data_IF_967840135644
#
_entry.id   IF_967840135644
#
_cell.length_a   1.000
_cell.length_b   1.000
_cell.length_c   1.000
_cell.angle_alpha   90.00
_cell.angle_beta   90.00
_cell.angle_gamma   90.00
#
_symmetry.space_group_name_H-M   'P 1'
#
loop_
_entity.id
_entity.type
_entity.pdbx_description
1 polymer ?
#
# COMPACT_ATOMS: atom_id res chain seq x y z
N UNK A 1 13.23 -4.51 -0.61
CA UNK A 1 11.85 -4.15 -1.72
C UNK A 1 11.14 -3.38 -0.74
N UNK A 2 9.82 -3.99 -0.22
CA UNK A 2 9.06 -3.60 0.54
C UNK A 2 9.22 -3.20 1.47
N UNK A 3 10.37 -4.15 2.55
CA UNK A 3 10.82 -3.75 3.78
C UNK A 3 11.52 -2.23 3.40
N UNK A 4 12.45 -1.95 2.89
CA UNK A 4 12.80 -0.87 2.21
C UNK A 4 12.06 0.85 1.73
N UNK A 5 10.37 0.41 1.09
CA UNK A 5 9.63 0.96 1.02
C UNK A 5 9.59 1.85 2.33
N UNK A 6 8.93 0.68 3.46
CA UNK A 6 8.72 1.17 4.86
C UNK A 6 9.34 1.72 5.61
N UNK A 7 10.43 1.43 5.76
CA UNK A 7 11.33 2.23 6.27
C UNK A 7 11.77 3.64 5.78
N UNK A 8 11.76 3.86 4.28
CA UNK A 8 12.05 5.21 3.72
C UNK A 8 10.90 5.94 3.94
N UNK A 9 9.41 5.19 4.01
CA UNK A 9 8.21 6.19 4.33
C UNK A 9 8.26 6.79 5.41
N UNK A 10 9.14 6.64 6.72
CA UNK A 10 9.02 6.60 7.79
C UNK A 10 10.44 8.00 7.94
N UNK A 11 11.44 7.61 7.24
CA UNK A 11 12.78 8.16 7.20
C UNK A 11 12.11 9.64 6.57
N UNK A 12 11.78 9.57 5.58
CA UNK A 12 10.92 10.83 4.92
C UNK A 12 10.25 11.68 5.84
N UNK A 13 9.33 10.95 6.62
CA UNK A 13 8.43 11.99 7.38
C UNK A 13 9.33 12.77 8.50
N UNK A 14 9.97 11.57 9.37
CA UNK A 14 10.57 11.83 9.96
C UNK A 14 11.39 13.09 9.75
N UNK A 15 12.35 13.08 8.24
CA UNK A 15 13.29 14.38 7.73
C UNK A 15 12.14 15.58 7.56
N UNK A 16 10.95 14.79 7.18
CA UNK A 16 9.76 16.21 6.90
C UNK A 16 9.76 17.06 8.01
N UNK A 17 9.57 16.46 9.44
CA UNK A 17 9.67 16.89 10.67
C UNK A 17 10.41 17.76 11.27
N UNK A 18 11.65 17.39 10.66
CA UNK A 18 13.19 18.47 10.98
C UNK A 18 13.57 19.16 9.95
N UNK A 19 12.82 19.62 8.89
CA UNK A 19 12.76 20.62 8.13
C UNK A 19 14.24 19.98 7.14
N UNK A 20 14.40 18.76 6.74
CA UNK A 20 15.91 18.37 6.35
C UNK A 20 14.77 17.83 4.93
N UNK A 21 14.64 18.74 4.21
CA UNK A 21 14.52 18.88 2.58
C UNK A 21 15.24 18.20 1.52
N UNK A 22 16.54 17.91 1.83
CA UNK A 22 17.24 16.90 1.01
C UNK A 22 17.11 15.37 1.39
N UNK A 23 16.71 15.06 2.93
CA UNK A 23 16.73 13.30 2.96
C UNK A 23 15.48 13.22 2.39
N UNK A 24 14.23 14.15 2.50
CA UNK A 24 13.12 14.12 1.94
C UNK A 24 12.93 13.97 0.29
N UNK A 25 13.97 14.53 -0.06
CA UNK A 25 14.32 14.14 -1.75
C UNK A 25 14.44 12.92 -2.43
N UNK A 26 15.64 12.76 -1.49
CA UNK A 26 16.76 11.40 -1.94
C UNK A 26 15.40 10.20 -1.66
N UNK A 27 14.86 10.73 -0.61
CA UNK A 27 13.81 9.60 0.36
C UNK A 27 12.81 9.08 -0.79
N UNK A 28 12.12 10.23 -1.93
CA UNK A 28 10.99 9.96 -2.19
C UNK A 28 11.58 9.72 -3.85
N UNK A 29 12.59 10.12 -4.41
CA UNK A 29 13.58 9.24 -5.30
C UNK A 29 13.61 8.26 -5.20
N UNK A 30 14.30 7.71 -4.35
CA UNK A 30 14.41 6.18 -4.10
C UNK A 30 13.03 5.30 -3.69
N UNK A 31 12.07 5.94 -3.09
CA UNK A 31 10.65 5.02 -3.22
C UNK A 31 10.47 5.16 -4.70
N UNK A 32 10.32 5.82 -5.73
CA UNK A 32 9.50 6.09 -6.85
C UNK A 32 10.60 5.00 -7.52
N UNK A 33 11.62 5.10 -7.81
CA UNK A 33 12.86 3.83 -7.94
C UNK A 33 12.61 2.13 -7.40
N UNK A 34 12.02 2.11 -6.49
CA UNK A 34 11.85 1.08 -5.77
C UNK A 34 10.44 0.47 -6.48
N UNK A 35 9.08 1.32 -6.24
CA UNK A 35 7.86 1.09 -6.80
C UNK A 35 7.84 0.87 -8.22
N UNK A 36 9.30 1.36 -8.91
CA UNK A 36 9.11 0.79 -10.58
C UNK A 36 9.48 -0.55 -10.54
N UNK A 37 10.56 -0.43 -9.42
CA UNK A 37 10.82 -2.06 -9.53
C UNK A 37 10.22 -3.33 -8.94
N UNK A 38 9.77 -2.73 -7.93
CA UNK A 38 8.29 -4.21 -7.30
C UNK A 38 7.64 -4.32 -8.23
N UNK A 39 6.96 -3.21 -9.26
CA UNK A 39 6.01 -3.87 -10.15
C UNK A 39 6.57 -4.69 -11.24
N UNK A 40 8.19 -5.20 -11.08
CA UNK A 40 8.20 -6.14 -11.80
C UNK A 40 9.09 -7.59 -11.02
N UNK A 41 9.16 -7.24 -9.45
CA UNK A 41 9.67 -7.98 -8.81
C UNK A 41 8.45 -8.63 -8.03
N UNK A 42 7.26 -8.22 -7.83
CA UNK A 42 6.04 -8.99 -7.23
C UNK A 42 5.88 -9.98 -7.85
N UNK A 43 5.17 -10.90 -7.03
CA UNK A 43 5.13 -12.58 -7.15
C UNK A 43 4.50 -12.56 -8.48
N UNK A 44 4.64 -13.24 -9.65
CA UNK A 44 5.56 -13.92 -10.26
C UNK A 44 6.83 -13.23 -10.66
N UNK A 45 8.32 -12.73 -9.99
CA UNK A 45 8.99 -11.84 -10.24
C UNK A 45 9.74 -11.92 -11.82
N UNK A 46 10.06 -10.70 -12.56
CA UNK A 46 10.70 -10.96 -13.75
C UNK A 46 11.82 -10.28 -13.84
N UNK A 47 12.21 -9.66 -12.77
CA UNK A 47 13.30 -9.19 -12.76
C UNK A 47 13.69 -9.29 -11.37
N UNK A 48 14.70 -9.16 -10.92
CA UNK A 48 15.58 -9.39 -9.57
C UNK A 48 16.44 -8.07 -8.83
N UNK A 49 16.15 -8.07 -7.51
CA UNK A 49 17.49 -6.98 -7.49
C UNK A 49 19.04 -6.60 -7.53
N UNK A 50 19.58 -8.20 -7.51
CA UNK A 50 20.72 -8.72 -7.63
C UNK A 50 21.54 -7.30 -6.23
N UNK A 51 22.94 -7.65 -6.39
CA UNK A 51 23.64 -7.13 -5.19
C UNK A 51 23.98 -5.23 -5.57
N UNK A 52 24.05 -4.81 -6.63
CA UNK A 52 24.13 -3.68 -6.93
C UNK A 52 22.94 -2.84 -6.07
N UNK A 53 20.97 -3.44 -6.78
CA UNK A 53 20.47 -2.86 -5.94
C UNK A 53 20.41 -2.90 -4.56
N UNK A 54 20.62 -4.66 -3.90
CA UNK A 54 20.15 -4.26 -2.34
C UNK A 54 21.18 -3.36 -1.70
N UNK A 55 22.26 -3.58 -2.04
CA UNK A 55 23.64 -2.30 -1.35
C UNK A 55 23.27 -1.00 -2.02
N UNK A 56 22.33 -0.64 -2.60
CA UNK A 56 22.51 0.69 -2.75
C UNK A 56 21.41 0.87 -1.94
N UNK A 57 20.39 0.08 -1.65
CA UNK A 57 18.97 0.45 -0.27
C UNK A 57 19.77 0.52 0.78
N UNK A 58 20.47 -0.50 0.92
CA UNK A 58 20.90 -0.28 2.14
C UNK A 58 22.09 1.16 2.66
N UNK A 59 22.77 1.55 1.94
CA UNK A 59 23.29 2.44 1.88
C UNK A 59 22.43 3.84 1.88
N UNK A 60 21.56 3.76 1.03
CA UNK A 60 20.45 5.03 1.25
C UNK A 60 19.79 5.05 2.56
N UNK A 61 19.44 3.83 2.89
CA UNK A 61 18.64 3.62 4.47
C UNK A 61 19.50 4.06 5.68
N UNK A 62 20.88 3.67 5.61
CA UNK A 62 21.32 3.78 6.60
C UNK A 62 22.34 5.25 6.49
N UNK A 63 22.73 6.21 5.41
CA UNK A 63 22.75 7.12 5.19
C UNK A 63 21.73 8.16 6.25
N UNK A 64 20.68 8.27 5.17
CA UNK A 64 19.43 8.89 5.30
C UNK A 64 18.88 8.89 7.04
N UNK A 65 19.48 7.25 7.69
CA UNK A 65 19.12 7.35 9.14
C UNK A 65 19.67 7.78 9.79
N UNK A 66 21.12 7.85 10.17
CA UNK A 66 22.28 8.45 10.38
C UNK A 66 21.82 10.50 9.93
N UNK A 67 21.80 10.77 9.02
CA UNK A 67 21.63 12.33 8.62
C UNK A 67 20.53 12.51 9.12
N UNK A 68 19.90 11.60 9.60
CA UNK A 68 18.09 12.47 10.25
C UNK A 68 18.61 12.29 11.77
N UNK A 69 19.10 11.47 12.38
CA UNK A 69 19.18 11.26 14.12
C UNK A 69 20.42 12.46 14.23
N UNK A 70 21.19 12.70 13.20
CA UNK A 70 22.84 13.29 13.72
C UNK A 70 22.54 15.02 13.56
N UNK A 71 22.09 15.39 12.54
CA UNK A 71 22.17 16.64 11.59
C UNK A 71 20.54 16.93 11.82
N UNK A 72 19.93 16.41 10.97
CA UNK A 72 18.64 16.97 11.12
C UNK A 72 17.30 17.43 12.03
N UNK A 73 17.15 16.33 12.78
CA UNK A 73 16.39 15.98 13.89
C UNK A 73 17.24 15.15 15.05
N UNK A 74 18.25 16.10 15.55
CA UNK A 74 19.09 15.05 16.66
C UNK A 74 18.19 15.09 18.05
N UNK A 75 17.14 15.79 18.02
CA UNK A 75 16.03 15.20 19.51
C UNK A 75 15.57 13.94 19.28
N UNK A 76 15.80 13.56 17.79
CA UNK A 76 15.28 11.74 18.01
C UNK A 76 16.24 10.70 18.62
N UNK A 77 16.01 9.77 19.11
CA UNK A 77 16.74 8.74 19.49
C UNK A 77 17.85 8.59 18.88
N UNK A 78 19.45 8.44 18.35
CA UNK A 78 19.82 7.42 17.86
C UNK A 78 20.00 6.29 17.93
N UNK A 79 18.89 5.14 18.83
CA UNK A 79 18.57 3.85 18.45
C UNK A 79 17.48 3.91 17.62
N UNK A 80 16.36 4.99 17.31
CA UNK A 80 16.04 4.75 16.48
C UNK A 80 15.73 3.95 15.18
N UNK A 81 16.97 3.92 14.56
CA UNK A 81 17.42 2.96 13.49
C UNK A 81 17.42 1.58 13.91
N UNK A 82 17.70 1.44 14.76
CA UNK A 82 16.92 -0.02 14.70
C UNK A 82 15.47 -0.33 14.85
N UNK A 83 14.26 0.51 14.82
CA UNK A 83 12.99 -0.01 14.71
C UNK A 83 12.70 -0.12 13.53
N UNK A 84 13.43 1.36 12.66
CA UNK A 84 12.91 1.65 11.18
C UNK A 84 13.39 0.60 10.75
N UNK A 85 15.13 -0.01 11.11
CA UNK A 85 15.20 -1.12 9.81
C UNK A 85 15.81 -2.01 10.87
N UNK A 86 14.51 -2.36 11.69
CA UNK A 86 14.84 -3.77 12.88
C UNK A 86 14.64 -5.16 12.18
N UNK A 87 13.74 -5.06 11.18
CA UNK A 87 13.49 -6.72 10.69
C UNK A 87 15.10 -6.71 10.07
N UNK A 88 15.43 -6.13 8.78
CA UNK A 88 16.62 -6.71 8.09
C UNK A 88 17.47 -6.72 9.14
N UNK A 89 18.35 -5.91 9.87
CA UNK A 89 19.30 -6.18 11.09
C UNK A 89 19.12 -7.27 11.66
N UNK A 90 17.72 -7.41 12.30
CA UNK A 90 18.18 -8.74 12.99
C UNK A 90 17.76 -9.90 12.85
N UNK A 91 17.63 -9.97 11.44
CA UNK A 91 17.59 -11.21 10.76
C UNK A 91 19.20 -11.35 9.83
N UNK A 92 19.99 -10.57 9.69
CA UNK A 92 21.23 -10.62 9.73
C UNK A 92 22.25 -10.88 11.04
N UNK A 93 21.68 -10.34 12.48
CA UNK A 93 22.62 -10.73 13.59
C UNK A 93 22.13 -12.32 13.53
N UNK A 94 20.86 -12.62 13.61
CA UNK A 94 20.41 -13.91 13.64
C UNK A 94 21.09 -14.86 13.28
N UNK A 95 21.39 -14.93 11.24
CA UNK A 95 21.69 -15.74 10.66
C UNK A 95 23.76 -15.38 11.23
N UNK A 96 24.02 -14.53 11.42
CA UNK A 96 25.43 -14.38 12.28
C UNK A 96 25.67 -15.15 13.48
N UNK A 97 24.92 -14.62 14.26
CA UNK A 97 24.55 -15.68 15.88
C UNK A 97 24.80 -17.02 15.81
N UNK A 98 23.61 -17.42 15.01
CA UNK A 98 23.71 -18.84 14.45
C UNK A 98 25.20 -19.46 13.74
N UNK A 99 25.54 -18.61 12.82
CA UNK A 99 26.62 -19.15 11.84
C UNK A 99 27.95 -19.38 13.37
N UNK A 100 28.26 -18.59 14.36
CA UNK A 100 28.92 -18.52 15.27
C UNK A 100 29.24 -19.81 16.41
N UNK A 101 27.67 -19.83 16.50
CA UNK A 101 27.05 -21.21 17.48
C UNK A 101 27.88 -22.66 16.84
N UNK A 102 27.22 -22.61 15.32
CA UNK A 102 27.60 -23.79 14.46
C UNK A 102 29.20 -23.86 13.90
N UNK A 103 29.74 -22.57 14.49
CA UNK A 103 31.09 -22.58 14.08
C UNK A 103 31.63 -23.01 12.77
N UNK A 104 30.85 -22.26 11.97
CA UNK A 104 30.36 -22.17 10.00
C UNK A 104 31.26 -20.94 9.85
N UNK A 105 31.97 -21.11 8.65
CA UNK A 105 32.58 -19.76 8.10
C UNK A 105 31.67 -18.65 7.65
N UNK A 106 32.40 -17.68 7.61
CA UNK A 106 31.65 -16.47 7.98
C UNK A 106 31.38 -16.31 6.19
N UNK A 107 31.67 -16.50 5.31
CA UNK A 107 31.45 -16.44 3.63
C UNK A 107 30.89 -17.11 3.31
N UNK A 108 30.49 -18.35 3.69
CA UNK A 108 29.52 -19.00 2.85
C UNK A 108 27.94 -18.61 2.56
N UNK A 109 27.76 -18.75 1.26
CA UNK A 109 26.37 -18.42 1.25
C UNK A 109 25.66 -19.66 2.19
N UNK A 110 24.04 -18.93 2.54
CA UNK A 110 23.12 -19.68 3.40
C UNK A 110 21.72 -19.33 3.00
N UNK A 111 20.89 -20.13 2.83
CA UNK A 111 19.56 -19.97 2.90
C UNK A 111 18.74 -19.31 4.23
N UNK A 112 19.45 -19.04 5.74
CA UNK A 112 18.61 -19.12 7.13
C UNK A 112 18.16 -17.90 7.35
N UNK A 113 17.80 -16.83 6.00
CA UNK A 113 16.85 -15.92 6.39
C UNK A 113 15.80 -16.21 6.97
N UNK A 114 14.83 -15.18 7.52
CA UNK A 114 13.50 -15.46 8.29
C UNK A 114 12.37 -15.97 7.55
N UNK A 115 12.76 -15.40 6.24
CA UNK A 115 11.73 -16.00 5.29
C UNK A 115 11.79 -17.19 4.79
N UNK A 116 13.15 -18.13 4.82
CA UNK A 116 13.13 -19.59 4.79
C UNK A 116 12.92 -20.45 5.94
N UNK A 117 13.08 -19.67 7.00
CA UNK A 117 12.54 -20.69 8.31
C UNK A 117 11.33 -20.24 8.54
N UNK A 118 10.46 -19.19 8.19
CA UNK A 118 9.06 -19.19 7.81
C UNK A 118 8.03 -20.24 6.70
N UNK A 119 9.23 -20.42 5.44
CA UNK A 119 8.85 -21.34 4.64
C UNK A 119 9.05 -23.35 5.06
N UNK A 120 10.20 -23.36 6.09
CA UNK A 120 10.21 -24.40 6.87
C UNK A 120 9.41 -24.85 7.77
N UNK A 121 9.16 -23.57 8.66
CA UNK A 121 7.73 -24.18 9.46
C UNK A 121 6.36 -24.23 8.62
N UNK A 122 6.10 -24.16 7.45
CA UNK A 122 5.52 -24.54 6.46
C UNK A 122 4.27 -23.65 5.98
N UNK A 123 5.07 -21.96 5.99
CA UNK A 123 4.11 -21.16 5.39
C UNK A 123 4.48 -21.01 3.83
N UNK A 124 3.61 -20.38 3.03
CA UNK A 124 3.72 -20.55 1.24
C UNK A 124 4.58 -19.17 1.27
N UNK A 125 5.03 -18.64 0.15
CA UNK A 125 6.05 -18.08 -0.28
C UNK A 125 5.38 -16.79 -0.08
N UNK A 126 3.83 -16.41 -0.51
CA UNK A 126 3.29 -15.36 -0.05
C UNK A 126 3.02 -15.17 1.46
N UNK A 127 2.23 -15.79 2.07
CA UNK A 127 2.24 -15.20 3.79
C UNK A 127 3.32 -15.76 4.64
N UNK A 128 4.77 -15.69 3.63
CA UNK A 128 5.75 -15.58 4.77
C UNK A 128 6.08 -13.87 4.17
N UNK A 129 6.38 -13.39 3.18
CA UNK A 129 6.39 -12.49 2.94
C UNK A 129 5.18 -11.10 3.26
N UNK A 130 4.21 -11.41 3.40
CA UNK A 130 3.15 -10.85 4.41
C UNK A 130 3.35 -10.53 5.91
N UNK A 131 3.79 -11.60 6.63
CA UNK A 131 4.17 -12.07 7.38
C UNK A 131 5.26 -10.69 7.90
N UNK A 132 6.19 -10.60 7.19
CA UNK A 132 7.73 -10.21 7.22
C UNK A 132 7.23 -8.45 7.63
N UNK A 133 6.27 -8.20 6.54
CA UNK A 133 5.66 -6.99 6.18
C UNK A 133 5.12 -6.32 7.46
N UNK A 134 4.04 -7.35 7.72
CA UNK A 134 3.36 -7.01 9.26
C UNK A 134 4.24 -6.55 10.18
N UNK A 135 5.44 -7.62 10.60
CA UNK A 135 5.86 -6.79 11.58
C UNK A 135 7.11 -6.00 11.44
N UNK A 136 7.88 -5.77 10.47
CA UNK A 136 8.74 -4.67 9.79
C UNK A 136 7.67 -3.57 9.91
N UNK A 137 6.55 -3.69 9.49
CA UNK A 137 5.42 -2.44 9.65
C UNK A 137 5.19 -2.09 11.20
N UNK A 138 4.93 -2.99 12.22
CA UNK A 138 4.69 -2.76 13.37
C UNK A 138 5.88 -2.01 14.09
N UNK A 139 7.01 -2.64 13.52
CA UNK A 139 8.08 -1.74 14.39
C UNK A 139 8.21 -0.26 13.94
N UNK A 140 8.36 -0.16 12.23
CA UNK A 140 8.11 1.03 12.26
C UNK A 140 7.17 2.22 12.24
N UNK A 141 6.16 1.71 12.78
CA UNK A 141 5.22 2.20 13.57
C UNK A 141 5.63 2.78 14.88
N UNK A 142 6.24 1.70 15.40
CA UNK A 142 6.62 2.11 16.67
C UNK A 142 8.09 2.82 17.05
N UNK A 143 8.53 3.13 15.69
CA UNK A 143 9.72 4.27 15.62
C UNK A 143 9.13 5.77 15.65
N UNK A 144 7.83 5.56 14.92
CA UNK A 144 7.07 6.37 15.04
C UNK A 144 6.38 7.32 16.45
N UNK A 145 6.13 6.59 16.79
CA UNK A 145 5.21 6.61 18.48
C UNK A 145 6.94 6.95 19.42
N UNK A 146 8.01 6.59 19.57
CA UNK A 146 8.94 6.12 20.15
C UNK A 146 10.05 6.75 19.88
N UNK A 147 9.76 7.87 18.60
CA UNK A 147 10.79 8.52 18.38
C UNK A 147 11.95 9.25 19.16
N UNK A 148 11.07 9.84 20.16
CA UNK A 148 11.97 10.83 20.98
C UNK A 148 11.73 9.73 22.84
N UNK A 149 11.42 9.23 22.77
CA UNK A 149 11.67 8.11 24.22
C UNK A 149 13.59 7.68 24.22
N UNK A 150 13.68 7.70 25.33
CA UNK A 150 15.37 7.24 25.99
C UNK A 150 15.67 6.02 25.01
N UNK A 151 16.78 6.27 24.38
CA UNK A 151 17.38 4.94 23.70
C UNK A 151 17.77 3.41 24.63
N UNK A 152 17.48 3.19 25.75
CA UNK A 152 17.26 2.34 26.51
C UNK A 152 15.75 1.43 26.65
N UNK A 153 15.18 2.58 26.29
CA UNK A 153 13.70 2.00 26.28
C UNK A 153 13.58 1.21 24.43
N UNK A 154 13.79 2.08 23.36
CA UNK A 154 13.83 1.77 22.06
C UNK A 154 14.53 0.37 21.92
N UNK A 155 15.83 0.33 22.53
CA UNK A 155 16.87 -1.38 22.35
C UNK A 155 15.92 -2.33 22.88
N UNK A 156 15.72 -1.89 24.27
CA UNK A 156 14.64 -3.00 24.96
C UNK A 156 13.61 -3.63 24.35
N UNK A 157 12.73 -2.85 23.89
CA UNK A 157 11.65 -2.99 23.41
C UNK A 157 12.23 -4.05 21.79
N UNK A 158 12.73 -3.58 20.97
CA UNK A 158 13.60 -4.09 19.74
C UNK A 158 14.18 -5.45 20.11
N UNK A 159 14.58 -5.53 20.98
CA UNK A 159 15.65 -6.66 21.61
C UNK A 159 14.42 -7.75 22.17
N UNK A 160 13.42 -7.47 22.56
CA UNK A 160 12.49 -8.00 23.19
C UNK A 160 11.57 -8.71 21.80
N UNK A 161 11.07 -7.86 21.22
CA UNK A 161 10.38 -8.49 20.16
C UNK A 161 11.29 -9.28 18.89
N UNK A 162 12.94 -8.73 18.90
CA UNK A 162 13.89 -10.34 18.47
C UNK A 162 13.52 -11.35 19.41
N UNK A 163 13.77 -11.38 20.31
CA UNK A 163 13.70 -12.68 21.16
C UNK A 163 12.15 -13.11 20.91
N UNK A 164 11.32 -12.41 20.76
CA UNK A 164 9.62 -13.66 20.50
C UNK A 164 9.92 -13.69 19.37
N UNK A 165 9.92 -13.08 18.00
CA UNK A 165 10.16 -13.86 16.88
C UNK A 165 11.14 -14.88 16.81
N UNK A 166 11.96 -14.90 16.80
CA UNK A 166 13.44 -16.18 16.81
C UNK A 166 13.27 -17.27 17.91
N UNK A 167 12.50 -16.54 18.90
CA UNK A 167 12.03 -17.90 19.82
C UNK A 167 10.77 -18.26 19.27
N UNK A 168 9.74 -17.67 19.03
CA UNK A 168 8.70 -18.54 18.14
C UNK A 168 9.04 -19.51 17.12
N UNK A 169 10.32 -18.80 16.29
CA UNK A 169 10.40 -19.56 14.88
C UNK A 169 11.55 -20.95 15.20
N UNK A 170 12.28 -21.04 16.50
CA UNK A 170 13.12 -21.60 17.12
C UNK A 170 12.46 -23.06 17.56
N UNK A 171 11.31 -22.63 18.46
CA UNK A 171 9.99 -23.20 19.37
C UNK A 171 9.41 -24.52 18.02
N UNK A 172 8.78 -23.37 17.05
CA UNK A 172 8.43 -23.92 16.22
C UNK A 172 8.98 -25.15 15.09
N UNK A 173 10.32 -24.65 14.69
CA UNK A 173 11.21 -25.84 14.23
C UNK A 173 11.59 -26.64 15.28
N UNK A 174 11.99 -26.88 16.62
CA UNK A 174 11.91 -27.63 17.15
C UNK A 174 10.71 -28.43 17.49
N UNK A 175 9.33 -28.22 17.62
CA UNK A 175 8.35 -28.94 18.07
C UNK A 175 8.18 -29.58 16.91
N UNK A 176 8.61 -29.31 15.55
CA UNK A 176 8.20 -30.32 14.46
C UNK A 176 6.82 -29.60 13.74
N UNK A 177 6.45 -28.87 14.46
CA UNK A 177 5.41 -27.78 14.21
C UNK A 177 5.41 -26.83 12.71
N UNK A 178 4.58 -27.74 11.89
CA UNK A 178 4.16 -27.60 10.55
C UNK A 178 2.93 -26.77 10.86
N UNK A 179 2.77 -25.54 10.30
CA UNK A 179 1.23 -24.77 10.24
C UNK A 179 1.22 -25.64 9.48
N UNK A 180 0.24 -26.10 9.55
CA UNK A 180 -0.92 -26.49 8.66
C UNK A 180 -1.35 -26.18 7.52
N UNK A 181 -1.12 -26.13 6.02
CA UNK A 181 -2.08 -26.22 5.41
C UNK A 181 -2.57 -26.20 6.11
N UNK A 182 -4.18 -25.09 6.01
CA UNK A 182 -5.48 -25.20 5.71
C UNK A 182 -6.06 -25.66 4.55
N UNK A 183 -5.86 -27.33 4.44
CA UNK A 183 -6.34 -28.10 4.02
C UNK A 183 -7.50 -28.76 4.11
N UNK A 184 -8.01 -28.44 5.23
CA UNK A 184 -9.02 -28.79 5.49
C UNK A 184 -10.00 -27.89 5.32
N UNK A 185 -11.02 -27.81 4.14
CA UNK A 185 -11.98 -27.41 3.63
C UNK A 185 -12.13 -26.67 4.68
N UNK A 186 -12.38 -25.49 4.93
CA UNK A 186 -13.15 -24.49 6.56
C UNK A 186 -14.90 -24.94 5.54
N UNK A 187 -15.31 -24.70 6.84
CA UNK A 187 -17.45 -24.94 6.69
C UNK A 187 -17.21 -23.65 5.52
N UNK A 188 -16.17 -22.35 5.66
CA UNK A 188 -16.44 -20.83 5.02
C UNK A 188 -15.81 -21.22 3.76
N UNK A 189 -14.93 -22.26 3.00
CA UNK A 189 -14.22 -22.79 1.94
C UNK A 189 -15.51 -23.43 1.25
N UNK A 190 -16.27 -24.05 1.91
CA UNK A 190 -16.82 -25.25 1.41
C UNK A 190 -18.50 -24.30 1.41
N UNK A 191 -18.54 -22.92 2.00
CA UNK A 191 -19.70 -22.51 1.79
C UNK A 191 -19.22 -21.87 0.34
N UNK A 192 -18.44 -20.91 0.47
CA UNK A 192 -17.39 -19.99 -0.71
C UNK A 192 -17.67 -20.99 -2.08
N UNK A 193 -17.30 -22.53 -2.39
CA UNK A 193 -17.14 -23.30 -3.32
C UNK A 193 -18.93 -23.40 -3.60
N UNK A 194 -20.06 -23.41 -3.08
CA UNK A 194 -21.15 -23.91 -2.94
C UNK A 194 -21.52 -22.75 -4.14
N UNK A 195 -22.64 -23.20 -5.21
CA UNK A 195 -23.08 -22.33 -5.72
C UNK A 195 -23.82 -21.18 -4.69
N UNK A 196 -24.12 -21.18 -4.04
CA UNK A 196 -25.35 -19.75 -3.20
C UNK A 196 -23.93 -19.48 -2.74
N UNK A 197 -22.78 -19.73 -2.02
CA UNK A 197 -21.54 -18.73 -1.59
C UNK A 197 -21.07 -18.20 -2.77
N UNK A 198 -20.80 -18.46 -4.25
CA UNK A 198 -20.11 -18.06 -5.14
C UNK A 198 -21.28 -17.07 -5.79
N UNK A 199 -22.59 -17.14 -5.55
CA UNK A 199 -23.23 -15.96 -5.60
C UNK A 199 -23.07 -14.75 -4.77
N UNK A 200 -23.20 -15.41 -3.48
CA UNK A 200 -23.41 -14.49 -2.25
C UNK A 200 -22.34 -13.59 -2.09
N UNK A 201 -20.82 -14.63 -1.96
CA UNK A 201 -19.86 -14.52 -1.27
C UNK A 201 -18.60 -13.57 -2.35
N UNK A 202 -19.40 -13.67 -3.85
CA UNK A 202 -18.43 -12.89 -5.04
C UNK A 202 -19.52 -12.54 -5.53
N UNK A 203 -20.10 -12.57 -6.39
CA UNK A 203 -21.11 -11.99 -7.11
C UNK A 203 -21.98 -10.59 -6.38
N UNK A 204 -22.41 -10.71 -5.39
CA UNK A 204 -22.95 -9.80 -4.94
C UNK A 204 -21.97 -8.44 -4.57
N UNK A 205 -20.86 -9.05 -3.93
CA UNK A 205 -19.71 -7.97 -3.37
C UNK A 205 -19.51 -7.43 -5.04
N UNK A 206 -19.10 -8.32 -6.04
CA UNK A 206 -18.62 -7.71 -7.46
C UNK A 206 -19.65 -6.63 -7.78
N UNK A 207 -21.15 -7.21 -7.91
CA UNK A 207 -21.78 -6.14 -8.31
C UNK A 207 -22.25 -5.19 -7.81
N UNK A 208 -21.88 -5.20 -6.06
CA UNK A 208 -22.00 -3.77 -5.35
C UNK A 208 -20.78 -3.19 -5.81
N UNK A 209 -19.65 -3.20 -5.76
CA UNK A 209 -18.57 -2.39 -6.68
C UNK A 209 -19.11 -2.31 -8.20
N UNK A 210 -19.27 -2.88 -9.04
CA UNK A 210 -19.51 -2.21 -10.24
C UNK A 210 -20.68 -1.38 -10.30
N UNK A 211 -21.79 -0.96 -9.56
CA UNK A 211 -22.62 -0.25 -9.39
C UNK A 211 -22.21 0.72 -8.33
N UNK A 212 -21.57 0.75 -7.32
CA UNK A 212 -20.96 1.39 -6.30
C UNK A 212 -20.04 2.49 -6.65
N UNK A 213 -19.16 1.67 -7.11
CA UNK A 213 -17.55 2.66 -7.12
C UNK A 213 -17.87 3.68 -8.79
N UNK A 214 -19.08 3.19 -10.03
CA UNK A 214 -19.04 4.44 -10.83
C UNK A 214 -20.03 5.75 -9.82
N UNK A 215 -20.86 5.21 -9.35
CA UNK A 215 -21.76 6.17 -8.52
C UNK A 215 -21.07 7.17 -7.37
N UNK A 216 -20.44 6.11 -6.63
CA UNK A 216 -19.69 7.45 -5.82
C UNK A 216 -18.61 8.14 -6.70
N UNK A 217 -18.35 7.54 -7.77
CA UNK A 217 -17.15 9.09 -8.81
C UNK A 217 -17.67 10.08 -9.01
N UNK A 218 -19.22 9.88 -9.50
CA UNK A 218 -20.49 10.82 -9.88
C UNK A 218 -20.66 11.38 -8.50
N UNK A 219 -21.04 11.09 -7.29
CA UNK A 219 -21.51 11.63 -6.34
C UNK A 219 -20.13 12.56 -6.12
N UNK A 220 -18.79 12.10 -5.94
CA UNK A 220 -17.68 12.96 -5.39
C UNK A 220 -17.85 14.18 -6.16
N UNK A 221 -17.50 13.98 -7.33
CA UNK A 221 -17.92 15.09 -8.54
C UNK A 221 -18.36 15.77 -8.33
N UNK A 222 -19.82 15.31 -8.27
CA UNK A 222 -21.38 16.84 -7.65
C UNK A 222 -20.91 17.51 -6.72
N UNK A 223 -20.34 16.70 -5.40
CA UNK A 223 -19.63 17.28 -4.57
C UNK A 223 -18.44 18.59 -4.53
N UNK A 224 -18.01 17.75 -5.56
CA UNK A 224 -16.65 19.42 -5.98
C UNK A 224 -17.88 20.98 -5.68
N UNK A 225 -16.98 22.31 -5.00
CA UNK A 225 -17.63 23.25 -5.33
C UNK A 225 -17.19 23.96 -6.12
N UNK A 226 -15.79 24.50 -6.11
CA UNK A 226 -14.95 25.17 -6.95
C UNK A 226 -13.76 24.17 -7.62
N UNK A 227 -13.98 24.26 -8.87
CA UNK A 227 -13.19 23.81 -10.11
C UNK A 227 -11.81 24.98 -10.32
N UNK A 228 -10.42 24.91 -9.90
CA UNK A 228 -9.36 25.76 -10.64
C UNK A 228 -9.38 25.27 -11.67
N UNK A 229 -8.70 26.34 -12.42
CA UNK A 229 -8.33 26.57 -14.30
C UNK A 229 -7.44 25.16 -14.73
N UNK A 230 -6.12 24.80 -13.99
CA UNK A 230 -5.84 23.58 -14.40
C UNK A 230 -6.43 22.36 -14.13
N UNK A 231 -7.47 21.56 -13.13
CA UNK A 231 -8.50 20.70 -13.11
C UNK A 231 -9.50 20.53 -14.20
N UNK A 232 -9.57 21.66 -14.57
CA UNK A 232 -10.86 22.34 -15.79
C UNK A 232 -10.23 21.39 -17.21
N UNK A 233 -9.10 22.51 -17.04
CA UNK A 233 -8.30 22.14 -18.70
C UNK A 233 -7.68 20.63 -18.89
N UNK A 234 -6.95 19.76 -17.46
CA UNK A 234 -7.01 18.38 -17.20
C UNK A 234 -8.41 17.39 -17.72
N UNK A 235 -9.02 17.86 -17.02
CA UNK A 235 -10.36 17.36 -16.95
C UNK A 235 -11.10 16.97 -18.33
N UNK A 236 -10.88 18.18 -19.00
CA UNK A 236 -11.30 18.31 -20.83
C UNK A 236 -10.30 17.52 -21.21
N UNK A 237 -9.35 17.42 -21.62
CA UNK A 237 -8.37 17.01 -22.23
C UNK A 237 -8.03 14.84 -21.65
N UNK A 238 -8.48 14.47 -20.54
CA UNK A 238 -8.89 13.07 -20.07
C UNK A 238 -10.21 13.01 -20.81
N UNK A 239 -11.47 13.71 -21.07
CA UNK A 239 -12.47 13.67 -21.26
C UNK A 239 -12.33 13.30 -23.25
N UNK A 240 -11.90 14.30 -23.68
CA UNK A 240 -11.53 14.55 -25.00
C UNK A 240 -10.70 13.04 -24.82
N UNK A 241 -9.56 12.55 -24.78
CA UNK A 241 -9.08 11.37 -24.90
C UNK A 241 -9.91 10.03 -24.26
N UNK A 242 -10.70 9.95 -23.42
CA UNK A 242 -11.75 9.02 -23.41
C UNK A 242 -12.29 8.73 -24.46
N UNK A 243 -13.11 9.81 -24.97
CA UNK A 243 -14.08 9.91 -25.92
C UNK A 243 -13.18 9.49 -27.88
N UNK A 244 -11.97 10.27 -27.78
CA UNK A 244 -11.53 9.68 -28.82
C UNK A 244 -10.98 8.11 -28.92
N UNK A 245 -10.90 7.48 -27.89
CA UNK A 245 -11.12 6.05 -27.85
C UNK A 245 -12.47 4.95 -28.78
N UNK A 246 -13.54 5.66 -29.24
CA UNK A 246 -14.66 5.29 -29.73
C UNK A 246 -13.81 4.98 -31.07
N UNK A 247 -13.35 5.84 -31.43
CA UNK A 247 -12.44 5.85 -32.95
C UNK A 247 -11.11 5.42 -32.87
N UNK A 248 -10.23 5.16 -31.84
CA UNK A 248 -9.68 4.17 -31.71
C UNK A 248 -9.58 2.86 -30.92
N UNK A 249 -9.54 2.06 -31.30
CA UNK A 249 -9.50 1.07 -30.51
C UNK A 249 -8.34 0.25 -30.43
N UNK A 250 -7.36 0.41 -31.40
CA UNK A 250 -6.25 -0.41 -30.75
C UNK A 250 -5.57 0.62 -29.62
N UNK A 251 -6.11 1.98 -29.24
CA UNK A 251 -5.47 2.45 -28.10
C UNK A 251 -6.43 2.21 -27.54
N UNK A 252 -7.57 1.91 -27.55
CA UNK A 252 -8.34 2.30 -25.81
C UNK A 252 -8.01 1.96 -24.88
N UNK A 253 -7.62 0.67 -24.33
CA UNK A 253 -7.24 -0.12 -23.53
C UNK A 253 -6.40 0.88 -22.54
N UNK A 254 -5.35 0.80 -23.40
CA UNK A 254 -4.15 1.74 -22.42
C UNK A 254 -4.37 3.35 -22.37
N UNK A 255 -5.36 3.92 -22.95
CA UNK A 255 -5.84 5.00 -23.28
C UNK A 255 -6.99 5.27 -21.49
N UNK A 256 -7.72 4.45 -21.92
CA UNK A 256 -9.06 4.55 -20.98
C UNK A 256 -8.71 4.08 -19.44
N UNK A 257 -7.70 2.90 -19.34
CA UNK A 257 -6.95 2.47 -17.96
C UNK A 257 -6.21 3.88 -17.60
N UNK A 258 -5.27 4.59 -18.48
CA UNK A 258 -4.61 5.60 -17.93
C UNK A 258 -5.53 7.32 -17.39
N UNK A 259 -6.65 7.21 -18.05
CA UNK A 259 -7.57 8.20 -18.45
C UNK A 259 -8.39 7.99 -17.02
N UNK A 260 -8.95 6.55 -16.13
CA UNK A 260 -9.89 6.24 -14.97
C UNK A 260 -8.90 6.75 -13.85
N UNK A 261 -7.39 6.29 -14.26
CA UNK A 261 -6.64 6.30 -12.90
C UNK A 261 -6.27 8.06 -12.71
N UNK A 262 -6.10 8.89 -13.76
CA UNK A 262 -6.00 10.74 -13.30
C UNK A 262 -7.36 10.81 -13.28
N UNK A 263 -8.53 10.37 -13.52
CA UNK A 263 -9.84 11.17 -13.17
C UNK A 263 -10.42 10.57 -11.98
N UNK A 264 -9.80 9.64 -11.36
CA UNK A 264 -10.28 9.36 -9.70
C UNK A 264 -9.45 9.75 -9.20
N UNK A 265 -7.93 10.22 -9.24
CA UNK A 265 -7.28 11.09 -8.62
C UNK A 265 -8.05 12.57 -8.02
N UNK A 266 -8.22 12.91 -9.35
CA UNK A 266 -8.78 14.42 -9.71
C UNK A 266 -9.92 14.87 -8.86
N UNK A 267 -10.93 13.62 -8.88
CA UNK A 267 -12.06 13.94 -8.70
C UNK A 267 -12.12 13.54 -6.99
N UNK A 268 -11.42 12.85 -6.39
CA UNK A 268 -11.23 13.03 -4.72
C UNK A 268 -10.65 13.77 -3.95
N UNK A 269 -9.29 14.24 -5.16
CA UNK A 269 -8.70 15.68 -4.64
C UNK A 269 -9.28 16.81 -4.64
N UNK A 270 -9.95 17.70 -5.68
CA UNK A 270 -11.10 17.72 -5.79
C UNK A 270 -12.29 18.12 -4.78
N UNK A 271 -12.75 16.57 -4.24
CA UNK A 271 -13.70 17.07 -3.47
C UNK A 271 -13.42 17.05 -2.01
N UNK A 272 -11.74 16.81 -1.27
CA UNK A 272 -11.81 17.30 -0.63
C UNK A 272 -10.58 18.46 -0.37
N UNK A 273 -10.34 19.48 -1.07
CA UNK A 273 -9.92 20.83 -0.77
C UNK A 273 -10.85 21.91 -1.00
N UNK A 274 -12.37 21.03 -1.93
CA UNK A 274 -13.11 21.97 -2.60
C UNK A 274 -14.11 21.42 -1.94
N UNK A 275 -14.88 20.77 -0.54
CA UNK A 275 -15.81 20.35 -0.44
C UNK A 275 -17.34 21.42 -0.51
N UNK A 276 -18.56 20.66 -1.22
CA UNK A 276 -19.38 21.55 -1.28
C UNK A 276 -20.50 21.78 0.02
N UNK A 277 -21.04 22.61 0.52
CA UNK A 277 -21.71 22.44 1.93
C UNK A 277 -22.64 21.25 1.65
N UNK A 278 -22.94 20.92 1.04
CA UNK A 278 -24.21 19.40 1.09
C UNK A 278 -22.94 18.37 1.33
N UNK A 279 -21.69 18.43 1.01
CA UNK A 279 -20.82 17.48 1.87
C UNK A 279 -20.53 17.48 2.50
N UNK A 280 -20.53 18.52 3.20
CA UNK A 280 -19.69 18.39 4.92
C UNK A 280 -21.44 18.01 5.55
N UNK A 281 -22.91 18.23 5.01
CA UNK A 281 -23.63 18.01 5.87
C UNK A 281 -23.87 15.94 5.48
N UNK A 282 -23.19 15.91 4.83
CA UNK A 282 -23.53 14.29 4.37
C UNK A 282 -22.19 13.20 4.74
N UNK A 283 -21.29 13.90 5.69
CA UNK A 283 -20.09 13.47 5.44
C UNK A 283 -20.21 12.28 6.19
N UNK A 284 -20.56 12.03 6.76
CA UNK A 284 -21.00 9.97 7.68
C UNK A 284 -21.30 9.56 6.56
N UNK A 285 -22.29 9.74 5.91
CA UNK A 285 -22.83 8.97 4.68
C UNK A 285 -21.87 8.62 3.78
N UNK A 286 -20.61 9.60 3.23
CA UNK A 286 -19.95 9.30 2.08
C UNK A 286 -18.43 8.83 3.77
N UNK A 287 -18.11 8.82 4.61
CA UNK A 287 -17.59 8.05 5.09
C UNK A 287 -17.77 6.50 4.87
N UNK A 288 -19.63 6.13 5.43
CA UNK A 288 -20.14 5.08 5.40
C UNK A 288 -19.95 4.22 4.33
N UNK A 289 -20.13 5.03 2.98
CA UNK A 289 -20.13 4.46 1.87
C UNK A 289 -18.76 4.15 1.07
N UNK A 290 -17.92 4.55 1.42
CA UNK A 290 -16.54 4.52 1.37
C UNK A 290 -15.97 2.86 2.51
N UNK A 291 -16.29 3.09 3.24
CA UNK A 291 -15.95 1.90 4.05
C UNK A 291 -16.80 0.37 3.86
N UNK A 292 -18.12 0.20 3.78
CA UNK A 292 -18.94 -0.52 2.22
C UNK A 292 -18.10 -1.06 1.51
N UNK A 293 -18.04 0.13 0.40
CA UNK A 293 -16.99 -0.29 -0.74
C UNK A 293 -15.04 -0.73 -0.30
N UNK A 294 -14.74 -0.16 0.52
CA UNK A 294 -13.76 -0.93 0.69
C UNK A 294 -13.98 -2.47 1.48
N UNK A 295 -14.89 -2.72 1.91
CA UNK A 295 -15.43 -4.04 2.39
C UNK A 295 -15.57 -4.97 1.46
N UNK A 296 -16.23 -4.47 0.47
CA UNK A 296 -17.02 -4.65 -0.89
C UNK A 296 -15.86 -5.65 -2.11
N UNK A 297 -14.78 -4.09 -1.71
CA UNK A 297 -13.74 -4.32 -2.34
C UNK A 297 -12.20 -5.47 -2.36
N UNK A 298 -12.72 -5.60 -0.72
CA UNK A 298 -11.44 -6.81 -0.16
C UNK A 298 -11.99 -8.03 -0.34
N UNK A 299 -13.29 -8.32 -0.46
CA UNK A 299 -13.97 -9.34 -0.38
C UNK A 299 -13.78 -9.99 -2.08
N UNK A 300 -14.17 -8.74 -2.71
CA UNK A 300 -14.06 -9.09 -3.76
C UNK A 300 -12.62 -9.38 -4.74
N UNK A 301 -11.37 -9.03 -4.00
CA UNK A 301 -9.87 -9.58 -4.25
C UNK A 301 -9.55 -10.72 -3.64
N UNK A 302 -10.62 -11.09 -2.19
CA UNK A 302 -9.86 -12.15 -1.82
C UNK A 302 -10.74 -13.16 -2.60
N UNK A 303 -11.46 -13.33 -3.08
CA UNK A 303 -12.52 -14.61 -3.74
C UNK A 303 -12.90 -14.31 -4.84
N UNK A 304 -11.96 -13.82 -5.77
CA UNK A 304 -12.53 -14.01 -6.94
C UNK A 304 -11.73 -15.06 -7.75
N UNK A 305 -12.70 -15.77 -8.25
CA UNK A 305 -12.01 -17.33 -9.07
C UNK A 305 -11.53 -17.25 -9.73
N UNK A 306 -10.69 -16.48 -10.97
CA UNK A 306 -9.93 -16.26 -11.89
C UNK A 306 -8.67 -15.73 -11.25
N UNK A 307 -7.71 -16.25 -11.36
CA UNK A 307 -6.55 -16.45 -11.03
C UNK A 307 -5.60 -14.79 -11.22
N UNK A 308 -6.58 -13.99 -11.78
CA UNK A 308 -5.52 -12.82 -11.78
C UNK A 308 -5.64 -11.90 -11.08
N UNK A 309 -6.10 -11.87 -9.97
CA UNK A 309 -6.37 -11.01 -8.37
C UNK A 309 -5.60 -12.27 -7.76
N UNK A 310 -4.34 -12.57 -7.75
CA UNK A 310 -3.58 -13.05 -6.49
C UNK A 310 -3.38 -11.92 -5.45
N UNK A 311 -3.73 -11.44 -4.10
CA UNK A 311 -3.24 -10.33 -3.67
C UNK A 311 -1.58 -10.75 -3.25
N UNK A 312 -1.55 -9.60 -4.44
CA UNK A 312 0.37 -9.30 -4.36
C UNK A 312 0.60 -9.01 -2.90
N UNK A 313 1.82 -8.88 -2.58
CA UNK A 313 2.64 -8.38 -1.77
C UNK A 313 2.76 -6.85 -1.76
N UNK A 314 2.41 -6.54 -3.08
CA UNK A 314 2.24 -4.38 -3.28
C UNK A 314 0.91 -4.25 -2.91
N UNK A 315 -0.20 -5.64 -2.97
CA UNK A 315 -1.18 -4.69 -2.39
C UNK A 315 -1.78 -4.87 -0.40
N UNK A 316 -0.23 -5.38 0.28
CA UNK A 316 -0.48 -5.83 1.45
C UNK A 316 0.76 -4.17 1.68
N UNK A 317 1.49 -4.21 0.77
CA UNK A 317 2.38 -2.87 0.75
C UNK A 317 1.53 -1.22 0.82
N UNK A 318 0.88 -1.77 -0.24
CA UNK A 318 0.04 -0.42 -0.04
C UNK A 318 -0.69 0.13 0.70
N UNK A 319 -1.70 -1.08 1.29
CA UNK A 319 -2.57 -1.11 2.74
C UNK A 319 -1.49 -0.47 4.02
N UNK A 320 -0.85 -1.25 4.18
CA UNK A 320 0.24 -0.81 5.07
C UNK A 320 0.65 0.75 4.97
N UNK A 321 1.03 1.08 3.93
CA UNK A 321 1.67 2.71 3.68
C UNK A 321 -0.20 3.27 4.01
N UNK A 322 -0.74 2.65 3.47
CA UNK A 322 -2.17 4.07 4.22
C UNK A 322 -2.58 4.21 5.57
N UNK A 323 -2.07 2.93 5.99
CA UNK A 323 -1.59 2.63 7.95
C UNK A 323 -0.86 3.90 8.31
N UNK A 324 0.14 3.24 7.71
CA UNK A 324 1.79 4.49 8.09
C UNK A 324 1.18 6.02 7.83
N UNK A 325 0.75 6.48 6.90
CA UNK A 325 0.47 7.62 7.03
C UNK A 325 -0.51 8.54 7.29
N UNK A 326 -2.16 7.34 7.73
CA UNK A 326 -2.92 7.90 8.84
C UNK A 326 -2.52 8.07 9.91
N UNK A 327 -1.49 7.33 10.38
CA UNK A 327 -0.65 7.48 11.67
C UNK A 327 0.19 8.90 12.07
N UNK A 328 0.67 9.03 10.94
CA UNK A 328 1.26 10.36 10.55
C UNK A 328 0.99 11.79 10.43
N UNK A 329 -0.78 11.51 10.20
CA UNK A 329 -1.42 12.96 10.20
C UNK A 329 -1.94 12.81 11.73
N UNK A 330 -2.26 12.20 12.69
CA UNK A 330 -2.38 12.17 13.69
C UNK A 330 -1.37 13.65 14.51
N UNK A 331 -0.23 13.60 14.31
CA UNK A 331 0.61 13.58 14.90
C UNK A 331 1.30 15.26 15.14
N UNK A 332 0.37 16.22 14.04
CA UNK A 332 0.87 17.82 13.93
C UNK A 332 -0.91 18.35 13.10
N UNK A 333 -1.07 19.64 13.69
CA UNK A 333 -2.48 20.11 13.46
C UNK A 333 -2.66 21.11 13.00
N UNK A 334 -2.59 20.90 11.56
CA UNK A 334 -3.41 21.31 10.62
C UNK A 334 -3.50 21.36 8.81
N UNK A 335 -3.86 21.31 8.42
CA UNK A 335 -4.51 21.37 6.63
C UNK A 335 -4.26 20.68 5.45
N UNK A 336 -3.86 19.37 5.86
CA UNK A 336 -3.79 18.37 4.51
C UNK A 336 -4.12 17.09 4.77
N UNK A 337 -5.75 17.35 3.96
CA UNK A 337 -6.63 16.20 3.70
C UNK A 337 -5.63 14.91 3.38
N UNK A 338 -4.74 14.83 2.76
CA UNK A 338 -4.07 13.83 2.08
C UNK A 338 -3.76 12.51 2.31
N UNK A 339 -3.96 12.19 3.85
CA UNK A 339 -4.38 10.97 4.41
C UNK A 339 -5.79 10.06 4.25
N UNK A 340 -7.14 11.20 4.10
CA UNK A 340 -8.21 10.71 3.98
C UNK A 340 -8.15 10.57 1.94
N UNK A 341 -7.56 11.57 1.32
CA UNK A 341 -7.55 11.54 0.07
C UNK A 341 -6.68 10.00 -0.58
N UNK A 342 -5.98 9.90 0.00
CA UNK A 342 -5.25 8.36 0.27
C UNK A 342 -5.98 7.18 0.12
N UNK A 343 -6.52 7.16 1.64
CA UNK A 343 -7.16 5.93 1.68
C UNK A 343 -8.42 5.81 0.66
N UNK A 344 -8.99 7.02 0.28
CA UNK A 344 -10.10 6.82 -0.42
C UNK A 344 -9.45 6.63 -2.06
N UNK A 345 -8.47 7.08 -2.56
CA UNK A 345 -7.98 6.87 -4.05
C UNK A 345 -7.59 5.26 -3.81
N UNK A 346 -7.09 4.48 -2.68
CA UNK A 346 -6.52 3.39 -2.69
C UNK A 346 -7.19 2.43 -2.48
N UNK A 347 -9.11 2.23 -2.14
CA UNK A 347 -10.47 1.90 -2.13
C UNK A 347 -10.78 1.96 -3.52
N UNK A 348 -10.52 2.97 -4.22
CA UNK A 348 -11.19 3.29 -5.80
C UNK A 348 -10.26 2.58 -6.77
N UNK A 349 -8.68 3.13 -6.62
CA UNK A 349 -7.99 2.54 -7.44
C UNK A 349 -8.17 0.64 -7.36
N UNK A 350 -7.97 0.44 -6.45
CA UNK A 350 -8.17 -1.37 -5.70
C UNK A 350 -9.96 -1.71 -6.72
N UNK A 351 -11.17 -0.96 -6.40
CA UNK A 351 -12.10 -1.05 -7.04
C UNK A 351 -12.17 -0.80 -8.47
N UNK A 352 -10.84 -0.02 -9.06
CA UNK A 352 -11.09 0.28 -10.43
C UNK A 352 -10.22 -1.27 -11.43
N UNK A 353 -9.38 -1.64 -10.69
CA UNK A 353 -8.58 -3.08 -11.13
C UNK A 353 -9.81 -3.94 -11.24
N UNK A 354 -10.18 -4.48 -10.07
CA UNK A 354 -11.32 -5.49 -9.90
C UNK A 354 -12.24 -5.60 -11.03
N UNK A 355 -12.73 -4.11 -11.49
CA UNK A 355 -13.58 -3.92 -12.63
C UNK A 355 -13.20 -4.08 -13.60
N UNK A 356 -11.76 -3.49 -14.01
CA UNK A 356 -10.94 -3.80 -15.32
C UNK A 356 -10.54 -5.14 -15.17
N UNK A 357 -10.24 -6.00 -14.45
CA UNK A 357 -9.83 -7.26 -14.58
C UNK A 357 -10.44 -8.18 -14.90
N UNK A 358 -12.01 -7.84 -14.88
CA UNK A 358 -13.26 -8.55 -14.68
C UNK A 358 -14.17 -7.89 -16.04
N UNK A 359 -13.29 -6.77 -16.48
CA UNK A 359 -14.56 -6.67 -17.86
C UNK A 359 -14.68 -7.45 -19.10
N UNK A 360 -15.97 -7.42 -19.47
CA UNK A 360 -16.48 -8.63 -20.68
C UNK A 360 -16.91 -7.06 -21.86
N UNK A 361 -17.22 -5.81 -21.67
CA UNK A 361 -17.50 -5.00 -22.64
C UNK A 361 -16.28 -3.71 -22.37
N UNK A 362 -16.07 -3.46 -23.37
CA UNK A 362 -15.13 -1.63 -23.94
C UNK A 362 -15.53 -0.68 -23.35
N UNK A 363 -17.35 -0.93 -23.11
CA UNK A 363 -18.08 0.83 -22.59
C UNK A 363 -18.80 -0.05 -21.39
N UNK A 364 -18.36 0.10 -19.81
CA UNK A 364 -19.06 -0.53 -18.88
C UNK A 364 -19.22 0.76 -18.19
N UNK A 365 -19.98 0.45 -17.03
CA UNK A 365 -20.40 1.36 -15.97
C UNK A 365 -19.18 2.30 -15.38
N UNK A 366 -18.23 1.66 -15.28
CA UNK A 366 -17.06 2.77 -14.65
C UNK A 366 -16.54 3.50 -15.62
N UNK A 367 -16.31 2.74 -17.12
CA UNK A 367 -16.61 4.08 -18.22
C UNK A 367 -17.18 5.13 -18.42
N UNK A 368 -18.40 4.66 -18.04
CA UNK A 368 -19.77 6.12 -18.01
C UNK A 368 -19.24 6.88 -16.92
N UNK A 369 -19.74 6.33 -15.34
CA UNK A 369 -19.36 6.88 -13.83
C UNK A 369 -18.39 8.09 -14.50
N UNK A 370 -16.86 7.41 -14.59
CA UNK A 370 -15.85 8.56 -15.16
C UNK A 370 -16.42 9.45 -16.32
N UNK A 371 -16.24 8.92 -17.30
CA UNK A 371 -17.22 10.44 -18.45
C UNK A 371 -17.63 11.26 -17.64
N UNK A 372 -18.95 10.82 -16.88
CA UNK A 372 -20.22 11.64 -16.35
C UNK A 372 -19.24 12.47 -15.47
N UNK A 373 -18.41 11.95 -14.08
CA UNK A 373 -17.79 12.46 -13.06
C UNK A 373 -16.78 13.99 -13.98
N UNK A 374 -15.59 13.51 -14.81
CA UNK A 374 -14.82 14.40 -15.87
C UNK A 374 -15.89 15.74 -16.13
N UNK A 375 -16.95 15.08 -17.23
CA UNK A 375 -17.96 15.99 -17.08
C UNK A 375 -18.43 17.02 -16.65
N UNK A 376 -18.80 16.73 -15.45
CA UNK A 376 -19.48 17.22 -14.47
C UNK A 376 -17.81 18.57 -13.79
N UNK A 377 -16.82 17.94 -13.36
CA UNK A 377 -15.91 18.94 -13.00
C UNK A 377 -15.10 19.72 -14.04
N UNK A 378 -15.44 18.77 -15.37
CA UNK A 378 -15.14 20.59 -16.95
C UNK A 378 -16.38 21.40 -16.90
N UNK A 379 -17.35 21.31 -16.58
CA UNK A 379 -18.57 21.99 -16.78
C UNK A 379 -18.41 22.98 -15.33
N UNK A 380 -18.40 22.70 -14.01
CA UNK A 380 -18.31 23.58 -12.76
C UNK A 380 -17.09 24.49 -13.39
N UNK A 381 -16.21 24.01 -13.52
CA UNK A 381 -14.65 25.15 -14.04
C UNK A 381 -15.15 26.20 -15.48
N UNK A 382 -15.71 25.52 -16.05
CA UNK A 382 -15.89 26.94 -17.26
C UNK A 382 -16.95 27.56 -16.53
N UNK A 383 -17.79 27.30 -15.15
CA UNK A 383 -19.03 28.61 -14.81
C UNK A 383 -18.00 29.57 -14.17
N UNK A 384 -17.17 28.96 -13.58
CA UNK A 384 -16.14 29.84 -12.88
C UNK A 384 -15.23 30.59 -13.45
N UNK A 385 -15.39 30.48 -14.64
CA UNK A 385 -14.24 31.05 -15.30
C UNK A 385 -15.12 32.34 -16.24
#
# INVERSE_FOLDING_TARGET
GGESLLSLGCLIYLAYLGGGDELVLIGLATVGGVFGFLRFNSHPARIFMGDSGSQFLGFVLGYVAIDLTQNVNPALSPAIPALILGLPVADIIAVLAQRAYQKMNWFKATKNHIHHRLLEVGFDHYSSVVVIYAVHAALVLSALVLGYAGDGLILSIYLGVCVVIFGLLGLAARSDWKVGSASGETWVSRLVQSRTGQAVIVGWPMLIVRIGLPLVLVGTSLAVDAVPIDFTMGSSLLLLGMVATIVMPSMRSTINRGAIYIAVGFIVFLCEISPSPFYLEWAFLEKTVYAILAAMVAMGVRYERNRFFTVTPMDFLVVVGVIVVGFMSELEVQQYYIDVVLIKMIILYYGCELIIATRTKAFDGLWFGVVIGLSVITFKGFIVL
#
